data_IF_138637767952
#
_entry.id   IF_138637767952
#
_cell.length_a   1.000
_cell.length_b   1.000
_cell.length_c   1.000
_cell.angle_alpha   90.00
_cell.angle_beta   90.00
_cell.angle_gamma   90.00
#
_symmetry.space_group_name_H-M   'P 1'
#
loop_
_entity.id
_entity.type
_entity.pdbx_description
1 polymer ?
#
# COMPACT_ATOMS: atom_id res chain seq x y z
N UNK A 1 -18.82 12.42 -17.24
CA UNK A 1 -19.02 13.77 -16.16
C UNK A 1 -20.46 14.31 -16.11
N UNK A 2 -20.86 12.94 -15.17
CA UNK A 2 -22.32 13.53 -15.07
C UNK A 2 -22.70 14.63 -13.93
N UNK A 3 -23.35 15.50 -13.99
CA UNK A 3 -23.88 16.62 -12.95
C UNK A 3 -23.79 16.43 -11.64
N UNK A 4 -23.31 16.73 -10.70
CA UNK A 4 -23.22 16.27 -9.20
C UNK A 4 -24.88 17.20 -8.37
N UNK A 5 -25.95 16.37 -8.95
CA UNK A 5 -27.44 16.59 -8.57
C UNK A 5 -26.88 16.24 -6.45
N UNK A 6 -27.15 17.09 -5.66
CA UNK A 6 -27.24 16.92 -4.58
C UNK A 6 -27.94 15.89 -4.53
N UNK A 7 -27.76 14.92 -3.95
CA UNK A 7 -28.13 13.69 -3.36
C UNK A 7 -28.57 13.69 -1.98
N UNK A 8 -29.78 13.29 -1.34
CA UNK A 8 -29.80 13.41 -0.47
C UNK A 8 -29.46 12.46 0.49
N UNK A 9 -29.21 12.62 2.05
CA UNK A 9 -28.77 12.02 3.07
C UNK A 9 -29.27 10.01 2.69
N UNK A 10 -29.74 9.86 2.34
CA UNK A 10 -30.59 8.30 1.81
C UNK A 10 -29.57 7.93 0.74
N UNK A 11 -30.18 8.91 -0.08
CA UNK A 11 -29.18 8.52 -1.72
C UNK A 11 -27.84 8.32 -1.46
N UNK A 12 -27.37 8.82 -0.52
CA UNK A 12 -26.04 8.85 -0.43
C UNK A 12 -25.20 7.88 0.65
N UNK A 13 -26.01 7.77 0.56
CA UNK A 13 -26.18 6.31 1.58
C UNK A 13 -25.98 4.82 0.96
N UNK A 14 -26.86 4.70 0.16
CA UNK A 14 -27.32 4.15 -0.75
C UNK A 14 -26.35 4.13 -1.97
N UNK A 15 -26.07 5.41 -2.06
CA UNK A 15 -24.41 5.54 -3.08
C UNK A 15 -23.13 4.76 -2.46
N UNK A 16 -22.79 5.50 -1.53
CA UNK A 16 -21.74 4.49 -0.53
C UNK A 16 -21.27 3.41 -0.73
N UNK A 17 -22.75 2.72 -0.27
CA UNK A 17 -22.51 1.24 0.03
C UNK A 17 -22.23 0.50 -1.49
N UNK A 18 -23.08 1.42 -2.41
CA UNK A 18 -22.69 0.35 -3.68
C UNK A 18 -21.28 0.65 -4.73
N UNK A 19 -21.05 1.69 -4.20
CA UNK A 19 -19.61 2.05 -4.76
C UNK A 19 -18.42 1.26 -3.76
N UNK A 20 -18.52 1.31 -2.41
CA UNK A 20 -17.96 0.09 -1.35
C UNK A 20 -18.11 -1.15 -1.63
N UNK A 21 -19.48 -1.67 -2.12
CA UNK A 21 -19.50 -3.40 -1.94
C UNK A 21 -19.82 -3.54 -3.49
N UNK A 22 -19.23 -3.12 -4.85
CA UNK A 22 -19.46 -3.83 -6.19
C UNK A 22 -19.04 -5.24 -6.28
N UNK A 23 -18.69 -5.68 -5.89
CA UNK A 23 -18.91 -7.41 -6.09
C UNK A 23 -19.80 -7.90 -5.52
N UNK A 24 -20.57 -7.50 -4.43
CA UNK A 24 -22.22 -7.67 -3.56
C UNK A 24 -23.53 -7.40 -4.50
N UNK A 25 -23.07 -5.94 -5.08
CA UNK A 25 -24.29 -5.22 -5.34
C UNK A 25 -24.70 -6.50 -6.68
N UNK A 26 -23.57 -6.72 -7.72
CA UNK A 26 -23.89 -7.26 -8.86
C UNK A 26 -24.38 -8.15 -8.76
N UNK A 27 -24.54 -9.34 -7.99
CA UNK A 27 -25.04 -10.66 -7.57
C UNK A 27 -26.60 -10.64 -6.73
N UNK A 28 -26.60 -9.25 -6.28
CA UNK A 28 -27.82 -9.31 -5.67
C UNK A 28 -29.02 -8.56 -6.13
N UNK A 29 -30.37 -9.01 -5.54
CA UNK A 29 -31.27 -8.17 -6.08
C UNK A 29 -31.78 -6.98 -5.24
N UNK A 30 -32.51 -6.06 -6.04
CA UNK A 30 -32.80 -4.27 -5.76
C UNK A 30 -33.28 -4.86 -4.10
N UNK A 31 -33.90 -6.24 -3.88
CA UNK A 31 -35.06 -6.21 -2.26
C UNK A 31 -33.98 -6.50 -1.16
N UNK A 32 -32.85 -6.85 -1.46
CA UNK A 32 -31.81 -7.86 -0.56
C UNK A 32 -30.95 -6.19 -0.56
N UNK A 33 -30.57 -5.65 -1.16
CA UNK A 33 -29.98 -4.38 -1.52
C UNK A 33 -30.86 -3.71 0.14
N UNK A 34 -32.02 -3.42 -0.63
CA UNK A 34 -32.73 -2.38 0.00
C UNK A 34 -32.70 -2.49 1.90
N UNK A 35 -32.91 -3.74 1.70
CA UNK A 35 -32.91 -5.14 3.03
C UNK A 35 -31.69 -4.58 4.24
N UNK A 36 -30.71 -4.68 3.48
CA UNK A 36 -29.35 -4.31 3.21
C UNK A 36 -29.24 -2.98 4.17
N UNK A 37 -29.60 -2.24 3.72
CA UNK A 37 -29.46 -0.57 4.35
C UNK A 37 -30.71 -0.68 4.69
N UNK A 38 -31.62 -1.04 5.17
CA UNK A 38 -32.64 -0.96 6.44
C UNK A 38 -33.57 0.13 5.43
N UNK A 39 -33.51 0.48 3.80
CA UNK A 39 -34.46 1.31 2.97
C UNK A 39 -35.52 0.76 2.29
N UNK A 40 -36.70 1.35 1.84
CA UNK A 40 -37.56 0.73 1.05
C UNK A 40 -36.80 0.44 -0.48
N UNK A 41 -37.54 -0.03 -1.36
CA UNK A 41 -37.09 -0.31 -2.74
C UNK A 41 -37.59 0.63 -3.69
N UNK A 42 -38.37 1.42 -2.88
CA UNK A 42 -38.80 2.64 -3.68
C UNK A 42 -37.34 3.77 -3.45
N UNK A 43 -37.22 3.74 -2.42
CA UNK A 43 -35.64 4.60 -2.29
C UNK A 43 -34.32 4.09 -3.01
N UNK A 44 -33.97 2.69 -3.17
CA UNK A 44 -33.27 2.35 -3.81
C UNK A 44 -33.30 2.79 -5.43
N UNK A 45 -34.68 3.34 -5.52
CA UNK A 45 -35.05 2.90 -7.50
C UNK A 45 -34.99 4.59 -7.68
N UNK A 46 -35.51 5.53 -6.81
CA UNK A 46 -35.12 7.06 -6.47
C UNK A 46 -33.96 7.28 -6.72
N UNK A 47 -33.00 6.13 -5.73
CA UNK A 47 -31.49 7.10 -5.87
C UNK A 47 -30.95 6.59 -7.63
N UNK A 48 -31.51 5.22 -7.87
CA UNK A 48 -30.90 5.33 -9.20
C UNK A 48 -31.22 6.08 -10.26
N UNK A 49 -32.30 6.15 -10.30
CA UNK A 49 -32.95 7.55 -11.44
C UNK A 49 -31.87 8.68 -11.29
N UNK A 50 -32.11 9.37 -10.20
CA UNK A 50 -30.79 10.29 -9.05
C UNK A 50 -29.32 9.91 -10.02
N UNK A 51 -29.03 8.84 -9.95
CA UNK A 51 -27.50 8.49 -10.66
C UNK A 51 -27.66 8.34 -12.55
N UNK A 52 -28.54 8.28 -12.58
CA UNK A 52 -28.93 8.00 -14.58
C UNK A 52 -29.33 6.76 -15.06
N UNK A 53 -29.78 5.90 -13.88
CA UNK A 53 -29.77 4.53 -14.65
C UNK A 53 -31.20 3.97 -13.99
N UNK A 54 -31.88 3.62 -15.71
CA UNK A 54 -33.22 3.94 -15.59
C UNK A 54 -33.55 2.52 -14.44
N UNK A 55 -33.48 1.29 -15.03
CA UNK A 55 -33.12 0.05 -14.37
C UNK A 55 -32.19 0.01 -13.16
N UNK A 56 -32.30 -1.19 -12.06
CA UNK A 56 -31.44 -1.79 -11.08
C UNK A 56 -30.46 -2.77 -12.08
N UNK A 57 -30.88 -3.18 -12.73
CA UNK A 57 -29.82 -4.32 -13.79
C UNK A 57 -29.08 -3.13 -15.04
N UNK A 58 -29.46 -2.17 -15.11
CA UNK A 58 -28.12 -0.91 -15.55
C UNK A 58 -27.06 -0.96 -15.09
N UNK A 59 -26.99 -0.41 -13.53
CA UNK A 59 -26.43 -0.53 -12.82
C UNK A 59 -25.08 -1.90 -12.74
N UNK A 60 -26.19 -2.89 -12.67
CA UNK A 60 -25.27 -4.20 -12.09
C UNK A 60 -24.64 -4.49 -13.60
N UNK A 61 -25.37 -4.33 -14.83
CA UNK A 61 -24.40 -4.71 -15.95
C UNK A 61 -23.10 -3.35 -15.93
N UNK A 62 -22.85 -2.33 -15.49
CA UNK A 62 -22.22 -1.32 -15.51
C UNK A 62 -21.03 -1.72 -14.55
N UNK A 63 -21.74 -2.23 -13.15
CA UNK A 63 -20.46 -2.51 -11.96
C UNK A 63 -19.88 -4.15 -13.03
N UNK A 64 -20.60 -4.78 -13.40
CA UNK A 64 -20.35 -5.84 -14.49
C UNK A 64 -18.82 -5.97 -15.36
N UNK A 65 -19.34 -5.17 -16.03
CA UNK A 65 -18.34 -4.47 -17.15
C UNK A 65 -17.27 -3.97 -16.38
N UNK A 66 -17.92 -2.82 -15.29
CA UNK A 66 -16.50 -1.98 -14.69
C UNK A 66 -15.60 -3.50 -14.18
N UNK A 67 -16.24 -4.24 -13.35
CA UNK A 67 -15.36 -5.61 -12.83
C UNK A 67 -15.06 -6.31 -13.88
N UNK A 68 -15.20 -6.31 -15.01
CA UNK A 68 -14.66 -7.70 -16.43
C UNK A 68 -13.66 -6.56 -17.00
N UNK A 69 -13.71 -5.17 -16.88
CA UNK A 69 -12.65 -4.59 -17.20
C UNK A 69 -11.39 -4.45 -16.08
N UNK A 70 -11.67 -4.42 -15.09
CA UNK A 70 -11.00 -4.84 -13.84
C UNK A 70 -10.36 -6.00 -13.85
N UNK A 71 -10.95 -7.23 -14.85
CA UNK A 71 -10.25 -8.24 -14.94
C UNK A 71 -9.21 -8.75 -16.20
N UNK A 72 -9.72 -7.57 -17.41
CA UNK A 72 -8.79 -7.48 -17.93
C UNK A 72 -7.74 -6.14 -18.11
N UNK A 73 -8.08 -5.35 -17.00
CA UNK A 73 -6.80 -4.28 -16.43
C UNK A 73 -5.99 -5.31 -15.07
N UNK A 74 -5.67 -6.61 -15.15
CA UNK A 74 -4.68 -7.16 -14.48
C UNK A 74 -3.23 -7.12 -14.69
N UNK A 75 -3.08 -5.40 -16.06
CA UNK A 75 -1.85 -4.97 -16.57
C UNK A 75 -1.40 -4.67 -14.96
N UNK A 76 -0.18 -4.62 -15.04
CA UNK A 76 0.82 -3.84 -14.15
C UNK A 76 0.94 -2.96 -14.96
N UNK A 77 0.74 -2.57 -15.93
CA UNK A 77 1.01 -1.15 -16.80
C UNK A 77 0.12 0.28 -15.60
N UNK A 78 -1.92 -0.63 -15.93
CA UNK A 78 -2.22 0.07 -15.31
C UNK A 78 -2.32 0.29 -13.53
N UNK A 79 -1.59 -0.68 -13.29
CA UNK A 79 -1.25 -0.42 -11.97
C UNK A 79 -0.32 0.42 -11.72
N UNK A 80 0.67 0.19 -12.64
CA UNK A 80 1.83 1.47 -12.34
C UNK A 80 1.50 2.90 -12.85
N UNK A 81 0.42 2.90 -14.08
CA UNK A 81 0.10 4.19 -14.15
C UNK A 81 -1.19 4.38 -13.21
N UNK A 82 -1.58 4.12 -12.44
CA UNK A 82 -2.46 4.28 -11.41
C UNK A 82 -1.31 4.76 -10.36
N UNK A 83 -0.40 4.39 -9.89
CA UNK A 83 0.22 4.22 -8.81
C UNK A 83 0.60 6.27 -9.11
N UNK A 84 1.46 6.29 -10.22
CA UNK A 84 2.45 7.23 -10.86
C UNK A 84 1.01 8.70 -11.20
N UNK A 85 0.18 8.29 -11.27
CA UNK A 85 -1.10 9.22 -11.40
C UNK A 85 -1.49 10.33 -9.96
N UNK A 86 -1.10 9.47 -9.16
CA UNK A 86 -1.58 9.79 -7.75
C UNK A 86 -0.87 10.98 -7.17
N UNK A 87 -1.69 12.08 -6.50
CA UNK A 87 -1.14 13.14 -5.96
C UNK A 87 -0.51 12.93 -4.59
N UNK A 88 -0.72 11.36 -3.82
CA UNK A 88 -0.04 11.49 -2.53
C UNK A 88 1.39 11.37 -2.95
N UNK A 89 2.08 11.07 -4.50
CA UNK A 89 3.76 11.34 -4.52
C UNK A 89 4.42 12.60 -4.40
N UNK A 90 3.20 13.58 -4.24
CA UNK A 90 3.46 14.80 -3.78
C UNK A 90 3.84 14.74 -1.88
N UNK A 91 2.90 14.01 -1.28
CA UNK A 91 3.62 13.40 -0.23
C UNK A 91 4.71 13.37 0.40
N UNK A 92 5.50 12.66 -0.60
CA UNK A 92 6.83 11.74 -0.78
C UNK A 92 7.48 12.75 -0.37
N UNK A 93 7.69 13.95 -0.53
CA UNK A 93 8.56 14.84 -0.59
C UNK A 93 8.93 15.28 0.91
N UNK A 94 7.65 15.31 1.49
CA UNK A 94 7.97 15.53 3.15
C UNK A 94 8.33 14.52 3.99
N UNK A 95 8.24 13.32 3.30
CA UNK A 95 8.41 11.77 4.04
C UNK A 95 10.13 11.99 3.62
N UNK A 96 10.24 12.24 2.31
CA UNK A 96 11.57 12.15 1.58
C UNK A 96 12.70 13.25 2.36
N UNK A 97 12.42 14.17 2.85
CA UNK A 97 13.21 15.09 3.64
C UNK A 97 12.89 14.32 4.92
N UNK A 98 12.23 14.00 5.81
CA UNK A 98 12.25 13.09 7.08
C UNK A 98 13.56 12.30 7.35
N UNK A 99 13.21 11.40 6.23
CA UNK A 99 13.84 10.62 5.87
C UNK A 99 15.80 11.18 5.71
N UNK A 100 15.77 12.23 4.63
CA UNK A 100 17.51 12.78 4.88
C UNK A 100 17.80 12.68 6.43
N UNK A 101 17.19 13.60 7.12
CA UNK A 101 17.43 13.77 8.48
C UNK A 101 17.51 12.71 9.67
N UNK A 102 17.28 11.17 9.56
CA UNK A 102 17.67 10.05 9.57
C UNK A 102 18.39 9.51 9.37
N UNK A 103 18.85 9.80 7.72
CA UNK A 103 20.05 9.03 7.03
C UNK A 103 21.65 9.99 7.61
N UNK A 104 21.23 11.09 7.41
CA UNK A 104 22.35 11.98 8.05
C UNK A 104 22.71 11.28 9.49
N UNK A 105 22.26 10.55 10.13
CA UNK A 105 22.61 10.10 11.74
C UNK A 105 23.44 9.11 11.43
N UNK A 106 23.57 8.25 9.96
CA UNK A 106 24.08 7.03 9.90
C UNK A 106 23.97 7.26 8.44
N UNK A 107 25.72 6.45 8.05
CA UNK A 107 25.96 5.86 6.80
C UNK A 107 25.63 4.58 6.54
N UNK A 108 24.98 3.50 7.59
CA UNK A 108 25.09 2.12 7.49
C UNK A 108 23.45 2.11 7.43
N UNK A 109 23.28 1.03 6.41
CA UNK A 109 21.93 0.86 6.32
C UNK A 109 21.91 -1.12 5.94
N UNK A 110 20.94 -1.40 6.69
CA UNK A 110 20.36 -2.78 6.76
C UNK A 110 19.18 -2.62 6.11
N UNK A 111 18.80 -3.76 4.88
CA UNK A 111 17.45 -4.06 4.35
C UNK A 111 17.41 -5.14 4.86
N UNK A 112 15.73 -5.56 5.26
CA UNK A 112 15.18 -6.39 6.08
C UNK A 112 13.67 -7.20 4.96
N UNK A 113 13.76 -7.83 4.56
CA UNK A 113 12.08 -8.22 3.95
C UNK A 113 12.60 -9.75 3.48
N UNK A 114 11.31 -10.30 3.51
CA UNK A 114 11.46 -12.32 3.10
C UNK A 114 10.49 -12.37 2.02
N UNK A 115 11.13 -13.24 1.26
CA UNK A 115 10.55 -13.60 -0.20
C UNK A 115 11.32 -12.73 -0.97
N UNK A 116 10.04 -12.39 -2.18
CA UNK A 116 9.91 -11.03 -3.22
C UNK A 116 10.82 -10.10 -2.54
N UNK A 117 10.09 -9.34 -1.31
CA UNK A 117 10.56 -8.36 -0.71
C UNK A 117 12.11 -8.27 -0.64
N UNK A 118 12.58 -9.83 0.30
CA UNK A 118 13.99 -10.39 0.20
C UNK A 118 14.63 -9.55 -1.03
N UNK A 119 14.31 -10.28 -2.16
CA UNK A 119 15.15 -9.78 -3.69
C UNK A 119 15.24 -8.19 -3.48
N UNK A 120 13.55 -7.78 -3.12
CA UNK A 120 14.18 -6.41 -3.36
C UNK A 120 15.01 -5.93 -2.57
N UNK A 121 15.31 -6.07 -0.96
CA UNK A 121 16.34 -5.87 -0.04
C UNK A 121 17.52 -5.71 -1.00
N UNK A 122 18.14 -7.15 -1.43
CA UNK A 122 19.37 -6.64 -2.39
C UNK A 122 19.53 -6.28 -3.05
N UNK A 123 18.32 -5.62 -4.11
CA UNK A 123 18.06 -4.30 -4.61
C UNK A 123 18.69 -2.87 -4.06
N UNK A 124 17.73 -3.02 -2.99
CA UNK A 124 17.66 -1.59 -2.46
C UNK A 124 19.22 -1.32 -1.79
N UNK A 125 19.93 -2.08 -1.12
CA UNK A 125 21.40 -2.13 -0.64
C UNK A 125 22.41 -2.09 -1.89
N UNK A 126 22.13 -2.52 -2.97
CA UNK A 126 22.90 -2.15 -4.19
C UNK A 126 22.53 -0.33 -4.35
N UNK A 127 21.41 0.07 -4.63
CA UNK A 127 21.49 1.08 -4.59
C UNK A 127 21.93 2.53 -4.07
N UNK A 128 21.82 1.45 -2.62
CA UNK A 128 22.78 2.73 -1.48
C UNK A 128 24.14 2.92 -1.26
N UNK A 129 24.54 1.13 -1.61
CA UNK A 129 26.35 1.28 -2.17
C UNK A 129 26.51 2.00 -3.75
N UNK A 130 25.59 2.32 -4.36
CA UNK A 130 26.32 2.79 -5.66
C UNK A 130 26.16 4.43 -4.96
N UNK A 131 25.18 4.87 -3.92
CA UNK A 131 25.62 6.47 -3.65
C UNK A 131 26.29 6.04 -2.52
N UNK A 132 27.40 5.78 -1.89
CA UNK A 132 28.48 5.56 -1.44
C UNK A 132 28.09 5.71 0.19
N UNK A 133 26.76 4.62 0.23
CA UNK A 133 26.50 4.26 1.98
C UNK A 133 26.65 2.71 2.36
N UNK A 134 27.12 2.67 3.27
CA UNK A 134 27.21 0.97 3.19
C UNK A 134 26.27 0.44 3.69
N UNK A 135 25.50 -0.46 3.12
CA UNK A 135 24.58 -0.87 3.07
C UNK A 135 24.25 -2.84 2.47
N UNK A 136 23.52 -3.64 3.06
CA UNK A 136 23.15 -4.70 2.72
C UNK A 136 22.00 -5.35 2.92
N UNK A 137 21.54 -6.54 2.89
CA UNK A 137 20.54 -7.00 2.74
C UNK A 137 20.30 -8.52 4.03
N UNK A 138 19.56 -8.73 4.32
CA UNK A 138 19.13 -9.79 5.32
C UNK A 138 17.33 -9.97 4.72
N UNK A 139 17.87 -11.39 4.18
CA UNK A 139 16.20 -12.02 3.86
C UNK A 139 15.86 -13.58 4.84
N UNK A 140 16.94 -13.82 5.39
CA UNK A 140 16.77 -14.82 6.25
C UNK A 140 15.41 -14.52 7.93
N UNK A 141 14.29 -14.89 8.07
CA UNK A 141 13.27 -14.69 8.88
C UNK A 141 13.92 -15.21 10.17
N UNK A 142 14.59 -15.98 10.57
CA UNK A 142 15.22 -16.66 11.38
C UNK A 142 17.09 -16.20 11.91
N UNK A 143 17.27 -14.84 11.12
CA UNK A 143 18.88 -14.24 11.41
C UNK A 143 18.43 -13.94 12.58
N UNK A 144 19.98 -14.61 13.29
CA UNK A 144 20.24 -13.94 14.88
C UNK A 144 20.34 -12.78 15.24
N UNK A 145 18.89 -11.88 15.34
CA UNK A 145 19.75 -10.16 15.28
C UNK A 145 20.22 -9.87 16.53
N UNK A 146 19.55 -10.83 17.91
CA UNK A 146 19.68 -10.22 19.49
C UNK A 146 21.17 -11.08 19.57
N UNK A 147 21.97 -11.55 19.00
CA UNK A 147 23.11 -11.83 19.75
C UNK A 147 23.97 -10.62 18.40
N UNK A 148 24.07 -9.82 17.79
CA UNK A 148 24.38 -8.96 16.72
C UNK A 148 24.26 -7.32 17.06
N UNK A 149 23.88 -6.87 18.79
CA UNK A 149 23.88 -5.83 19.15
C UNK A 149 24.57 -4.54 18.13
N UNK A 150 25.84 -4.54 18.08
CA UNK A 150 26.90 -3.65 17.49
C UNK A 150 26.58 -3.28 15.98
N UNK A 151 25.64 -4.36 15.38
CA UNK A 151 25.43 -4.50 13.67
C UNK A 151 24.78 -3.58 13.92
N UNK A 152 23.26 -3.28 14.75
CA UNK A 152 21.80 -2.76 14.30
C UNK A 152 22.12 -1.60 15.20
N UNK A 153 22.80 -1.24 16.60
CA UNK A 153 22.69 0.17 17.52
C UNK A 153 23.34 0.88 16.48
N UNK A 154 22.32 2.27 16.30
CA UNK A 154 22.61 3.60 15.90
C UNK A 154 22.26 3.60 14.23
N UNK A 155 21.89 2.30 13.39
CA UNK A 155 21.89 2.41 12.28
C UNK A 155 20.16 2.44 12.16
N UNK A 156 19.66 2.71 10.38
CA UNK A 156 19.00 2.33 9.79
C UNK A 156 18.55 0.90 9.38
N UNK A 157 17.32 0.40 9.64
CA UNK A 157 16.47 -0.60 9.17
C UNK A 157 16.07 -0.02 8.49
N UNK A 158 16.14 -0.61 6.53
CA UNK A 158 14.82 -0.39 5.58
C UNK A 158 13.65 -1.64 5.50
N UNK A 159 13.05 -1.84 5.95
CA UNK A 159 11.76 -2.98 5.90
C UNK A 159 11.12 -3.10 5.00
N UNK A 160 10.93 -4.03 3.67
CA UNK A 160 10.48 -4.17 3.13
C UNK A 160 8.72 -5.17 3.07
N UNK A 161 7.56 -4.81 3.43
CA UNK A 161 7.19 -5.54 3.68
C UNK A 161 5.03 -5.41 2.90
N UNK A 162 4.71 -6.21 1.84
CA UNK A 162 3.24 -5.86 1.29
C UNK A 162 2.31 -5.28 2.55
N UNK A 163 2.06 -6.55 3.06
CA UNK A 163 1.12 -6.28 3.61
C UNK A 163 1.40 -6.12 5.43
N UNK A 164 2.55 -5.51 5.42
CA UNK A 164 3.00 -5.12 7.31
C UNK A 164 2.43 -6.08 7.96
N UNK A 165 2.22 -7.25 7.68
CA UNK A 165 1.60 -8.37 8.93
C UNK A 165 2.12 -9.54 9.01
N UNK A 166 3.11 -9.52 7.98
CA UNK A 166 4.20 -10.83 8.47
C UNK A 166 4.82 -11.23 9.79
N UNK A 167 4.04 -12.13 10.64
CA UNK A 167 4.28 -12.60 11.66
C UNK A 167 6.47 -11.99 12.01
N UNK A 168 6.97 -13.40 10.96
CA UNK A 168 8.66 -13.47 11.55
C UNK A 168 8.93 -12.04 10.86
N UNK A 169 8.24 -10.74 10.00
CA UNK A 169 8.94 -9.66 9.52
C UNK A 169 8.73 -9.16 10.82
N UNK A 170 7.31 -8.81 11.44
CA UNK A 170 7.42 -8.09 12.77
C UNK A 170 8.05 -8.10 14.09
N UNK A 171 8.31 -9.63 14.10
CA UNK A 171 9.31 -10.18 15.34
C UNK A 171 10.40 -9.68 14.86
N UNK A 172 11.38 -10.00 13.84
CA UNK A 172 12.05 -9.31 13.62
C UNK A 172 12.31 -7.32 13.61
N UNK A 173 11.34 -6.74 12.84
CA UNK A 173 11.09 -6.09 13.34
C UNK A 173 11.61 -4.99 14.72
N UNK A 174 10.95 -5.72 15.65
CA UNK A 174 10.53 -5.31 17.38
C UNK A 174 12.34 -6.15 17.67
N UNK A 175 13.30 -6.72 17.75
CA UNK A 175 14.43 -6.76 17.66
C UNK A 175 15.26 -5.88 17.32
N UNK A 176 15.14 -5.49 16.34
CA UNK A 176 16.21 -4.73 15.69
C UNK A 176 15.40 -2.81 16.59
N UNK A 177 14.36 -2.95 16.90
CA UNK A 177 13.97 -1.97 17.67
C UNK A 177 14.61 -1.70 18.96
N UNK A 178 14.83 -3.32 19.64
CA UNK A 178 14.90 -3.08 20.95
C UNK A 178 16.45 -2.83 21.27
N UNK A 179 17.59 -3.31 19.77
CA UNK A 179 18.62 -3.22 20.12
C UNK A 179 19.21 -1.79 19.12
N UNK A 180 18.03 -0.97 19.25
CA UNK A 180 18.34 0.70 19.01
C UNK A 180 18.66 0.92 17.70
N UNK A 181 18.15 0.30 16.93
CA UNK A 181 18.09 0.45 15.35
C UNK A 181 16.86 1.72 15.13
N UNK A 182 17.02 2.35 14.04
CA UNK A 182 15.61 3.26 13.71
C UNK A 182 15.18 2.68 12.45
N UNK A 183 13.94 2.26 12.49
CA UNK A 183 13.50 1.47 11.18
C UNK A 183 12.82 2.70 10.48
N UNK A 184 12.94 1.92 9.16
CA UNK A 184 12.16 3.03 7.76
C UNK A 184 11.50 1.68 7.84
N UNK A 185 10.08 1.90 6.98
CA UNK A 185 9.68 0.55 6.34
C UNK A 185 8.37 1.32 4.94
N UNK A 186 8.81 0.38 4.02
CA UNK A 186 8.07 0.47 2.78
C UNK A 186 6.83 -0.66 2.86
N UNK A 187 5.38 -0.16 2.74
CA UNK A 187 4.31 -1.18 2.99
C UNK A 187 3.39 -0.60 1.91
N UNK A 188 2.55 -1.57 1.65
CA UNK A 188 1.28 -0.86 1.18
C UNK A 188 0.35 -0.50 1.38
N UNK A 189 0.22 -0.09 2.50
CA UNK A 189 -0.62 1.17 3.64
C UNK A 189 0.04 1.50 5.06
N UNK A 190 -0.57 2.59 5.41
CA UNK A 190 0.10 2.69 6.64
C UNK A 190 -0.65 2.16 7.83
N UNK A 191 -1.72 1.72 8.15
CA UNK A 191 -2.57 1.02 8.62
C UNK A 191 -2.16 -0.34 8.72
N UNK A 192 -1.22 -0.57 9.36
CA UNK A 192 -0.12 -2.20 9.60
C UNK A 192 0.44 -2.17 10.68
N UNK A 193 1.01 -3.27 11.15
CA UNK A 193 1.73 -3.38 12.50
C UNK A 193 2.87 -2.56 12.40
N UNK A 194 4.09 -3.07 11.24
CA UNK A 194 4.89 -2.59 10.88
C UNK A 194 5.25 -1.26 10.87
N UNK A 195 4.13 -0.40 10.28
CA UNK A 195 4.38 0.80 9.69
C UNK A 195 3.93 1.59 11.38
N UNK A 196 3.85 1.29 12.26
CA UNK A 196 3.26 1.61 13.01
C UNK A 196 4.32 1.29 14.16
N UNK A 197 4.79 -0.02 13.72
CA UNK A 197 6.74 0.47 14.71
C UNK A 197 7.56 0.83 13.97
N UNK A 198 7.29 1.55 12.48
CA UNK A 198 8.50 2.42 11.97
C UNK A 198 8.33 3.99 12.70
N UNK A 199 9.74 4.25 12.21
CA UNK A 199 9.95 5.75 12.96
C UNK A 199 9.66 6.21 11.68
N UNK A 200 9.57 5.93 10.39
CA UNK A 200 8.95 6.72 9.50
C UNK A 200 8.38 5.58 8.45
N UNK A 201 6.98 5.33 7.42
CA UNK A 201 6.71 4.75 6.78
C UNK A 201 6.20 5.73 5.32
N UNK A 202 6.82 4.45 4.59
CA UNK A 202 6.46 5.10 2.83
C UNK A 202 4.75 4.16 2.29
N UNK A 203 4.24 4.52 2.28
CA UNK A 203 2.83 3.60 1.72
C UNK A 203 2.50 3.81 0.29
N UNK A 204 2.53 2.81 -0.35
CA UNK A 204 1.79 2.90 -1.57
C UNK A 204 0.48 2.80 -2.08
N UNK A 205 -0.51 2.30 -1.20
CA UNK A 205 -1.93 1.95 -1.69
C UNK A 205 -1.95 1.45 -3.18
N UNK A 206 -1.92 0.18 -3.32
CA UNK A 206 -2.88 -0.64 -4.59
C UNK A 206 -3.46 -1.71 -3.83
N UNK A 207 -4.27 -1.97 -4.63
CA UNK A 207 -5.25 -3.13 -4.48
C UNK A 207 -4.46 -4.09 -4.39
N UNK A 208 -4.60 -4.85 -3.04
CA UNK A 208 -3.99 -6.09 -2.52
C UNK A 208 -4.43 -7.59 -3.66
N UNK A 209 -3.26 -8.30 -4.35
CA UNK A 209 -4.01 -9.11 -5.04
C UNK A 209 -3.20 -10.70 -4.52
N UNK A 210 -4.05 -11.59 -3.87
CA UNK A 210 -3.60 -12.60 -3.04
C UNK A 210 -4.73 -13.51 -3.47
N UNK A 211 -3.57 -15.23 -4.21
CA UNK A 211 -4.07 -16.26 -4.42
C UNK A 211 -3.71 -17.15 -3.40
N UNK A 212 -5.23 -17.56 -3.32
CA UNK A 212 -5.14 -18.38 -2.20
C UNK A 212 -5.14 -17.78 -0.40
N UNK A 213 -4.45 -18.48 -0.27
CA UNK A 213 -3.79 -17.61 1.59
C UNK A 213 -2.71 -17.23 1.75
N UNK A 214 -2.00 -17.03 0.52
CA UNK A 214 -0.29 -17.39 0.94
C UNK A 214 0.73 -16.30 -0.23
N UNK A 215 -0.07 -16.48 -1.65
CA UNK A 215 0.99 -15.89 -2.87
C UNK A 215 0.08 -14.80 -3.01
N UNK A 216 1.47 -13.82 -2.69
CA UNK A 216 0.65 -12.11 -2.77
C UNK A 216 1.47 -11.89 -4.25
N UNK A 217 0.82 -11.66 -5.29
CA UNK A 217 0.80 -11.05 -6.62
C UNK A 217 0.91 -9.27 -6.78
N UNK A 218 0.50 -8.81 -5.76
CA UNK A 218 0.37 -7.34 -5.81
C UNK A 218 2.03 -7.03 -6.41
N UNK A 219 1.61 -5.87 -7.37
CA UNK A 219 3.01 -5.12 -7.62
C UNK A 219 3.78 -4.39 -6.94
N UNK A 220 4.99 -5.01 -6.92
CA UNK A 220 5.79 -3.87 -6.52
C UNK A 220 6.72 -2.90 -7.11
N UNK A 221 6.20 -2.70 -8.02
CA UNK A 221 6.67 -1.19 -9.04
C UNK A 221 6.87 -0.17 -8.11
N UNK A 222 6.19 0.07 -7.43
CA UNK A 222 6.26 1.18 -6.53
C UNK A 222 7.09 0.86 -5.31
N UNK A 223 8.20 0.26 -4.97
CA UNK A 223 8.45 -0.25 -3.60
C UNK A 223 10.26 -0.01 -4.59
N UNK A 224 10.46 -0.42 -6.08
CA UNK A 224 11.70 -0.01 -6.97
C UNK A 224 11.86 1.08 -7.16
N UNK A 225 10.63 1.92 -7.09
CA UNK A 225 10.48 3.35 -7.32
C UNK A 225 10.74 3.94 -5.62
N UNK A 226 10.75 3.78 -5.30
CA UNK A 226 10.69 4.11 -4.08
C UNK A 226 12.29 4.17 -3.54
N UNK A 227 12.71 3.13 -3.21
CA UNK A 227 14.36 2.86 -3.30
C UNK A 227 15.01 3.08 -3.93
N UNK A 228 14.88 3.42 -5.45
CA UNK A 228 15.85 4.21 -6.17
C UNK A 228 15.70 5.86 -6.07
N UNK A 229 14.32 6.54 -5.39
CA UNK A 229 13.88 7.89 -5.19
C UNK A 229 14.86 7.78 -3.84
N UNK A 230 14.87 7.07 -2.62
CA UNK A 230 15.31 7.40 -1.56
C UNK A 230 17.11 7.50 -1.37
N UNK A 231 17.79 6.43 -2.16
CA UNK A 231 18.99 6.31 -2.74
C UNK A 231 19.77 7.14 -3.60
N UNK A 232 18.96 8.21 -4.43
CA UNK A 232 19.21 9.31 -4.92
C UNK A 232 19.00 10.66 -4.04
N UNK A 233 18.27 10.56 -3.12
CA UNK A 233 18.15 11.60 -2.19
C UNK A 233 19.05 11.71 -1.55
N UNK A 234 20.35 10.50 -0.97
CA UNK A 234 21.12 10.72 -0.48
C UNK A 234 22.27 11.35 -1.02
N UNK A 235 22.78 11.64 -2.08
CA UNK A 235 23.51 12.54 -2.97
C UNK A 235 23.53 13.54 -2.74
N UNK A 236 22.19 14.53 -2.31
CA UNK A 236 22.39 15.67 -1.64
C UNK A 236 22.38 16.09 -0.41
N UNK A 237 23.15 15.33 0.82
CA UNK A 237 23.52 15.44 1.84
C UNK A 237 24.91 15.70 1.96
N UNK A 238 25.62 15.66 0.76
CA UNK A 238 26.95 15.93 1.19
C UNK A 238 27.69 17.17 0.03
N UNK A 239 26.83 17.70 0.05
CA UNK A 239 26.93 19.58 -0.61
C UNK A 239 26.91 20.56 0.94
#
# INVERSE_FOLDING_TARGET
MHTKQKLTATQLQIYNYIVANKRKVKDITLRELAGILSVSPASVVRTLKALGYKHYYDLQNEIKEELNRNKVVDDITYQAQYYFSQDFLTDYDQKIADFKKIASKTKDFIFFGIGSSGDLCEYGARQFVNNRRNAFAIGDPYYPVELSRDLFHGKTVIVLSVSGEGQPTIDQVKNFRQLGATIVSITNNEDNTIAHLSDLNFAYHLEFKIIGQTINLTTQVPVVYLLERLSRALNTIEQ
#
